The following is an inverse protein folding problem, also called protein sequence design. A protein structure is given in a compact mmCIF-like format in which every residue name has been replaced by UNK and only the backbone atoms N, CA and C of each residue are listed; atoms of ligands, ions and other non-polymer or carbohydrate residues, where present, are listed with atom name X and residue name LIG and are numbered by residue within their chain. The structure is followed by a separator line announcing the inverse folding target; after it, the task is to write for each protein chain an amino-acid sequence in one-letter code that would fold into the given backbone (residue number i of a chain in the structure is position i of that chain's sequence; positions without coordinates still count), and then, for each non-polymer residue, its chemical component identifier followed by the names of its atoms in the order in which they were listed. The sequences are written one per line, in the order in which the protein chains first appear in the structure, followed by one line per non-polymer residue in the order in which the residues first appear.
data_IF_889514135031
#
_entry.id   IF_889514135031
#
_cell.length_a   1.000
_cell.length_b   1.000
_cell.length_c   1.000
_cell.angle_alpha   90.00
_cell.angle_beta   90.00
_cell.angle_gamma   90.00
#
_symmetry.space_group_name_H-M   'P 1'
#
loop_
_entity.id
_entity.type
_entity.pdbx_description
1 polymer ?
#
# COMPACT_ATOMS: atom_id res chain seq x y z
N UNK A 1 3.36 4.68 -16.74
CA UNK A 1 3.07 3.41 -16.43
C UNK A 1 1.64 3.43 -16.35
N UNK A 2 0.48 2.32 -16.33
CA UNK A 2 -0.75 2.52 -16.24
C UNK A 2 -1.33 1.36 -15.20
N UNK A 3 -1.65 1.70 -14.30
CA UNK A 3 -2.11 0.85 -13.06
C UNK A 3 -3.92 0.41 -13.52
N UNK A 4 -3.52 -0.80 -13.77
CA UNK A 4 -4.77 -1.58 -13.90
C UNK A 4 -5.42 -1.98 -12.57
N UNK A 5 -7.07 -1.58 -12.49
CA UNK A 5 -8.26 -2.20 -11.68
C UNK A 5 -8.77 -3.04 -12.18
N UNK A 6 -8.62 -4.45 -11.50
CA UNK A 6 -9.49 -5.59 -12.37
C UNK A 6 -10.82 -5.50 -10.96
N UNK A 7 -12.08 -5.31 -11.39
CA UNK A 7 -13.06 -5.65 -10.69
C UNK A 7 -13.00 -7.26 -10.75
N UNK A 8 -12.79 -8.18 -9.75
CA UNK A 8 -13.58 -9.52 -9.30
C UNK A 8 -14.51 -9.58 -9.33
N UNK A 9 -15.73 -9.93 -9.96
CA UNK A 9 -17.25 -10.13 -9.30
C UNK A 9 -17.22 -10.75 -8.34
N UNK A 10 -17.34 -10.18 -7.29
CA UNK A 10 -17.57 -11.30 -5.61
C UNK A 10 -17.28 -10.29 -4.55
N UNK A 11 -16.76 -9.13 -4.14
CA UNK A 11 -16.56 -8.50 -3.33
C UNK A 11 -15.06 -7.57 -2.49
N UNK A 12 -13.88 -8.26 -3.30
CA UNK A 12 -12.57 -7.54 -3.22
C UNK A 12 -12.39 -7.07 -4.30
N UNK A 13 -11.93 -5.86 -4.23
CA UNK A 13 -11.07 -5.04 -5.80
C UNK A 13 -9.37 -5.70 -5.47
N UNK A 14 -8.95 -5.82 -6.39
CA UNK A 14 -7.79 -6.13 -7.16
C UNK A 14 -6.69 -4.84 -7.97
N UNK A 15 -5.83 -4.52 -7.59
CA UNK A 15 -4.63 -4.07 -8.10
C UNK A 15 -3.53 -4.77 -8.38
N UNK A 16 -3.20 -4.44 -9.56
CA UNK A 16 -2.00 -4.69 -10.21
C UNK A 16 -0.63 -3.47 -10.10
N UNK A 17 0.35 -3.72 -9.43
CA UNK A 17 1.46 -2.80 -8.91
C UNK A 17 2.96 -3.57 -9.38
N UNK A 18 3.53 -3.57 -10.28
CA UNK A 18 4.87 -3.73 -10.53
C UNK A 18 4.89 -5.12 -10.87
N UNK A 19 3.60 -5.94 -11.57
CA UNK A 19 3.85 -7.24 -11.84
C UNK A 19 3.00 -7.87 -10.51
N UNK A 20 2.70 -7.27 -9.70
CA UNK A 20 2.32 -7.95 -7.86
C UNK A 20 0.62 -7.51 -8.13
N UNK A 21 -0.19 -8.77 -7.76
CA UNK A 21 -1.69 -8.52 -7.18
C UNK A 21 -1.75 -7.77 -6.17
N UNK A 22 -2.39 -7.25 -5.30
CA UNK A 22 -2.48 -6.53 -4.64
C UNK A 22 -4.17 -6.79 -3.76
N UNK A 23 -4.90 -7.03 -2.61
CA UNK A 23 -6.06 -6.73 -2.52
C UNK A 23 -6.23 -5.61 -2.00
N UNK A 24 -7.49 -4.84 -2.15
CA UNK A 24 -7.81 -3.60 -2.02
C UNK A 24 -7.80 -2.56 -3.43
N UNK A 25 -7.28 -1.31 -3.11
CA UNK A 25 -7.59 -0.54 -1.87
C UNK A 25 -8.38 -0.67 -1.62
N UNK A 26 -8.47 -0.79 0.07
CA UNK A 26 -9.97 -0.35 0.93
C UNK A 26 -9.57 0.43 1.60
N UNK A 27 -10.61 1.64 1.75
CA UNK A 27 -10.39 2.97 2.14
C UNK A 27 -10.00 2.49 4.15
N UNK A 28 -8.72 3.59 4.20
CA UNK A 28 -8.59 3.29 5.46
C UNK A 28 -8.58 3.19 6.65
N UNK A 29 -9.72 3.22 6.84
CA UNK A 29 -10.80 3.13 7.89
C UNK A 29 -11.70 1.82 7.91
N UNK A 30 -11.31 1.02 7.01
CA UNK A 30 -12.31 0.08 6.25
C UNK A 30 -10.82 -1.33 6.93
N UNK A 31 -9.41 -0.59 6.67
CA UNK A 31 -8.63 -1.90 7.17
C UNK A 31 -8.71 -2.39 8.57
N UNK A 32 -8.81 -3.82 8.12
CA UNK A 32 -8.77 -4.64 9.56
C UNK A 32 -7.80 -5.16 9.91
N UNK A 33 -7.13 -5.31 11.14
CA UNK A 33 -5.83 -5.31 11.96
C UNK A 33 -5.59 -6.66 11.81
N UNK A 34 -6.93 -7.31 11.80
CA UNK A 34 -7.00 -8.81 12.59
C UNK A 34 -6.43 -9.53 11.97
N UNK A 35 -5.10 -10.52 12.40
CA UNK A 35 -5.10 -11.46 11.95
C UNK A 35 -4.47 -11.74 10.22
N UNK A 36 -3.95 -10.50 9.65
CA UNK A 36 -3.12 -10.34 8.37
C UNK A 36 -1.81 -11.02 8.35
N UNK A 37 -0.65 -12.18 7.65
CA UNK A 37 0.20 -12.47 7.41
C UNK A 37 1.38 -11.57 7.47
N UNK A 38 2.37 -11.65 7.72
CA UNK A 38 3.68 -10.59 6.80
C UNK A 38 3.06 -10.78 5.28
N UNK A 39 3.97 -9.57 5.14
CA UNK A 39 3.62 -8.72 3.45
C UNK A 39 4.03 -8.19 3.28
N UNK A 40 3.49 -7.03 2.07
CA UNK A 40 3.65 -5.87 1.64
C UNK A 40 2.43 -4.68 1.73
N UNK A 41 2.65 -3.96 1.80
CA UNK A 41 1.59 -3.32 1.37
C UNK A 41 1.49 -1.28 0.57
N UNK A 42 0.42 -1.15 -0.27
CA UNK A 42 0.89 0.03 -0.87
C UNK A 42 -0.41 1.14 -0.35
N UNK A 43 -0.13 2.39 0.47
CA UNK A 43 -0.80 3.62 0.30
C UNK A 43 -1.39 4.37 -0.98
N UNK A 44 -2.68 4.53 -0.81
CA UNK A 44 -2.74 4.04 -2.15
C UNK A 44 -3.78 5.56 -2.48
N UNK A 45 -3.81 6.94 -3.32
CA UNK A 45 -4.77 7.86 -3.70
C UNK A 45 -5.94 7.47 -4.39
N UNK A 46 -6.77 7.75 -4.22
CA UNK A 46 -8.42 8.28 -5.13
C UNK A 46 -7.74 8.71 -5.92
N UNK A 47 -7.92 8.55 -7.22
CA UNK A 47 -8.58 9.74 -8.23
C UNK A 47 -9.66 9.11 -9.11
N UNK A 48 -10.30 10.28 -9.36
CA UNK A 48 -11.61 10.44 -9.63
C UNK A 48 -11.08 10.68 -11.13
N UNK A 49 -11.87 9.02 -11.80
CA UNK A 49 -11.56 9.09 -13.70
C UNK A 49 -12.78 9.37 -14.24
N UNK A 50 -13.37 10.51 -14.48
CA UNK A 50 -14.87 10.86 -14.86
C UNK A 50 -16.05 9.78 -14.24
N UNK A 51 -16.95 10.06 -14.75
CA UNK A 51 -18.60 9.31 -14.30
C UNK A 51 -18.44 7.84 -13.71
N UNK A 52 -17.46 7.35 -13.97
CA UNK A 52 -17.89 5.84 -13.95
C UNK A 52 -16.61 4.36 -13.33
N UNK A 53 -15.40 5.36 -13.07
CA UNK A 53 -14.35 4.21 -12.73
C UNK A 53 -13.51 4.71 -11.42
N UNK A 54 -13.33 4.65 -10.58
CA UNK A 54 -12.28 4.71 -9.79
C UNK A 54 -10.70 4.53 -10.19
N UNK A 55 -9.94 5.34 -10.19
CA UNK A 55 -8.49 4.96 -10.22
C UNK A 55 -7.98 5.09 -8.87
N UNK A 56 -6.85 3.94 -8.57
CA UNK A 56 -5.73 4.08 -7.47
C UNK A 56 -4.48 4.40 -8.00
N UNK A 57 -4.07 5.16 -7.50
CA UNK A 57 -2.29 5.14 -7.56
C UNK A 57 -1.30 5.14 -6.55
N UNK A 58 -0.17 4.42 -6.32
CA UNK A 58 0.34 4.13 -4.90
C UNK A 58 1.00 5.67 -5.07
N UNK A 59 0.99 5.39 -3.39
CA UNK A 59 1.89 6.91 -3.07
C UNK A 59 2.82 6.47 -1.86
N UNK A 60 2.85 5.68 -1.50
CA UNK A 60 3.84 4.79 -0.61
C UNK A 60 3.03 3.33 -0.98
N UNK A 61 4.93 3.04 -0.46
CA UNK A 61 5.09 1.00 -0.60
C UNK A 61 5.77 0.79 0.55
N UNK A 62 5.34 0.32 1.11
CA UNK A 62 6.18 -0.64 2.58
C UNK A 62 5.91 -2.06 2.90
N UNK A 63 6.55 -2.63 3.81
CA UNK A 63 6.36 -4.18 4.25
C UNK A 63 5.29 -4.15 5.44
N UNK A 64 4.72 -4.68 6.22
CA UNK A 64 3.96 -5.22 6.93
C UNK A 64 4.54 -6.29 7.27
N UNK A 65 5.13 -6.58 8.71
CA UNK A 65 5.80 -7.47 9.04
C UNK A 65 4.47 -8.07 10.23
N UNK A 66 4.43 -7.06 11.35
CA UNK A 66 3.27 -7.55 12.26
C UNK A 66 2.27 -6.46 11.85
N UNK A 67 0.89 -7.13 11.71
CA UNK A 67 -0.55 -6.06 11.89
C UNK A 67 -0.49 -5.73 13.48
N UNK A 68 -0.19 -6.16 14.50
CA UNK A 68 -0.60 -5.75 15.39
C UNK A 68 0.03 -4.30 15.77
N UNK A 69 0.73 -3.32 14.86
CA UNK A 69 0.99 -1.96 15.30
C UNK A 69 -0.44 -1.31 15.41
N UNK A 70 -0.17 -0.59 16.61
CA UNK A 70 -1.65 0.36 17.12
C UNK A 70 -1.27 1.39 16.13
N UNK A 71 -2.86 1.68 15.82
CA UNK A 71 -3.19 2.71 15.18
C UNK A 71 -2.78 2.86 13.54
N UNK A 72 -2.24 1.85 13.04
CA UNK A 72 -1.89 1.17 11.41
C UNK A 72 -2.85 1.24 11.04
N UNK A 73 -3.15 1.88 9.58
CA UNK A 73 -1.93 2.64 9.33
C UNK A 73 -1.44 4.26 9.50
N UNK A 74 -2.59 5.14 10.39
CA UNK A 74 -2.92 6.33 10.41
C UNK A 74 -1.48 6.85 11.33
N UNK A 75 -1.22 5.83 12.22
CA UNK A 75 0.10 5.92 13.22
C UNK A 75 1.61 6.48 12.45
N UNK A 76 1.19 5.82 11.01
CA UNK A 76 2.78 5.91 10.38
C UNK A 76 3.38 6.65 10.93
N UNK A 77 4.31 6.73 10.77
CA UNK A 77 5.28 8.51 10.67
C UNK A 77 5.33 9.00 9.31
N UNK A 78 5.00 8.11 8.11
CA UNK A 78 5.03 9.32 6.90
C UNK A 78 2.98 9.46 6.92
N UNK A 79 2.27 9.00 7.52
CA UNK A 79 0.61 9.04 7.35
C UNK A 79 0.44 10.66 7.33
N UNK A 80 0.70 11.38 8.07
CA UNK A 80 0.25 12.83 7.72
C UNK A 80 0.78 13.46 6.11
N UNK A 81 2.16 12.56 5.86
CA UNK A 81 2.75 13.12 4.44
C UNK A 81 2.05 12.57 3.22
N UNK A 82 1.31 11.27 3.51
CA UNK A 82 0.33 10.44 2.72
C UNK A 82 -1.23 11.60 2.86
N UNK A 83 -1.63 11.95 3.52
CA UNK A 83 -3.11 12.62 3.84
C UNK A 83 -3.00 13.58 3.11
N UNK A 84 -1.83 14.50 3.42
CA UNK A 84 -1.27 16.13 2.86
C UNK A 84 -1.08 15.77 0.85
N UNK A 85 -0.44 14.55 0.29
CA UNK A 85 -0.09 14.22 -0.71
C UNK A 85 -1.82 13.38 -1.73
N UNK A 86 -2.53 13.12 -0.95
CA UNK A 86 -4.00 12.92 -1.31
C UNK A 86 -4.19 13.81 -1.80
N UNK A 87 -4.44 14.74 -0.58
CA UNK A 87 -5.52 16.36 -0.14
C UNK A 87 -6.87 15.67 0.78
N UNK A 88 -6.45 14.49 2.23
CA UNK A 88 -7.50 14.34 2.82
C UNK A 88 -7.19 12.51 3.13
N UNK A 89 -7.35 12.21 4.57
CA UNK A 89 -7.52 10.64 4.60
C UNK A 89 -8.59 10.13 4.17
N UNK A 90 -9.17 10.56 3.82
CA UNK A 90 -10.87 9.67 3.18
C UNK A 90 -10.52 9.61 1.62
N UNK A 91 -9.75 9.89 0.98
CA UNK A 91 -8.95 9.81 -0.22
C UNK A 91 -8.02 8.88 -0.39
N UNK A 92 -7.19 8.18 0.70
CA UNK A 92 -6.81 7.13 1.06
C UNK A 92 -7.08 6.06 1.23
N UNK A 93 -6.76 5.03 0.27
CA UNK A 93 -6.61 3.07 0.52
C UNK A 93 -5.72 2.67 0.64
N UNK A 94 -5.37 0.86 1.81
CA UNK A 94 -4.64 0.83 1.55
C UNK A 94 -4.98 -0.75 0.74
N UNK A 95 -4.00 -1.06 0.08
CA UNK A 95 -3.66 -2.37 -0.62
C UNK A 95 -2.86 -3.17 0.63
N UNK A 96 -2.91 -4.33 -0.31
CA UNK A 96 -1.94 -5.26 0.50
C UNK A 96 -1.73 -6.82 -0.38
N UNK A 97 -0.75 -7.21 -0.15
CA UNK A 97 -0.07 -8.41 -1.11
C UNK A 97 0.70 -9.21 0.09
N UNK A 98 -0.16 -10.49 0.48
CA UNK A 98 0.60 -11.62 1.61
C UNK A 98 1.92 -11.91 1.20
N UNK A 99 2.75 -11.36 2.18
CA UNK A 99 3.97 -12.45 1.52
C UNK A 99 4.00 -13.28 2.82
N UNK A 100 3.53 -14.33 3.46
CA UNK A 100 3.99 -15.04 4.84
C UNK A 100 5.18 -15.74 3.98
N UNK A 101 6.12 -15.10 5.48
CA UNK A 101 7.93 -15.66 5.36
C UNK A 101 8.10 -16.26 5.82
N UNK A 102 9.34 -17.24 5.34
CA UNK A 102 10.26 -17.79 6.39
C UNK A 102 11.03 -15.97 6.20
N UNK A 103 11.29 -15.20 4.65
CA UNK A 103 12.15 -14.38 4.91
C UNK A 103 12.59 -13.20 4.71
N UNK A 104 12.34 -12.38 5.56
CA UNK A 104 12.33 -10.78 5.37
C UNK A 104 13.24 -10.40 3.89
N UNK A 105 14.00 -10.76 3.87
CA UNK A 105 15.31 -10.27 2.64
C UNK A 105 14.35 -10.50 1.20
N UNK A 106 13.40 -11.53 1.13
CA UNK A 106 13.06 -11.48 -0.11
C UNK A 106 11.49 -10.00 -0.18
N UNK A 107 11.03 -9.57 1.09
CA UNK A 107 9.87 -8.74 0.95
C UNK A 107 10.68 -7.41 0.49
N UNK A 108 11.99 -7.17 1.34
CA UNK A 108 12.35 -5.72 1.40
C UNK A 108 12.67 -5.92 -0.17
N UNK A 109 13.15 -6.73 -1.03
CA UNK A 109 13.77 -6.52 -2.23
C UNK A 109 12.22 -6.09 -3.34
N UNK A 110 11.63 -6.94 -2.97
CA UNK A 110 9.96 -6.50 -3.64
C UNK A 110 9.69 -5.15 -3.34
N UNK A 111 9.53 -5.01 -2.26
CA UNK A 111 9.59 -3.27 -2.12
C UNK A 111 10.48 -2.21 -2.64
N UNK A 112 12.00 -2.77 -2.89
CA UNK A 112 12.62 -1.55 -3.46
C UNK A 112 12.33 -2.12 -4.93
N UNK A 113 12.34 -3.01 -5.61
CA UNK A 113 11.79 -3.43 -7.15
C UNK A 113 10.60 -2.18 -7.27
N UNK A 114 9.57 -1.96 -6.61
CA UNK A 114 8.24 -1.40 -6.90
C UNK A 114 8.28 -0.31 -6.41
N UNK A 115 9.45 0.14 -5.47
CA UNK A 115 9.64 1.66 -5.18
C UNK A 115 10.98 2.58 -6.45
N UNK A 116 11.54 1.81 -7.11
CA UNK A 116 12.57 1.62 -8.03
C UNK A 116 11.65 2.15 -9.86
N UNK A 117 10.64 1.08 -9.68
CA UNK A 117 9.54 0.88 -10.63
C UNK A 117 8.83 2.18 -10.83
N UNK A 118 7.93 2.02 -9.68
CA UNK A 118 6.76 3.05 -9.92
C UNK A 118 6.99 4.34 -9.12
N UNK A 119 8.39 4.83 -8.61
CA UNK A 119 8.58 5.79 -7.95
C UNK A 119 7.72 6.86 -7.52
N UNK A 120 7.01 6.04 -6.59
CA UNK A 120 5.69 6.70 -5.18
C UNK A 120 6.05 7.70 -4.41
N UNK A 121 5.10 9.01 -4.51
CA UNK A 121 6.21 9.98 -4.19
C UNK A 121 6.20 10.52 -2.81
N UNK A 122 5.68 9.79 -2.33
CA UNK A 122 5.66 9.30 -0.81
C UNK A 122 6.98 8.08 -0.04
N UNK A 123 7.36 7.70 -1.11
CA UNK A 123 8.91 6.86 -0.23
C UNK A 123 10.00 7.48 -0.63
N UNK A 124 10.00 8.74 -1.29
CA UNK A 124 11.34 9.71 -1.34
C UNK A 124 11.38 10.28 -0.34
N UNK A 125 10.53 11.15 0.40
CA UNK A 125 10.54 12.03 1.39
C UNK A 125 10.61 10.99 2.95
N UNK A 126 10.96 9.38 2.47
CA UNK A 126 10.94 8.45 3.94
C UNK A 126 12.02 7.63 3.88
N UNK A 127 13.29 7.47 4.11
CA UNK A 127 14.11 6.90 3.72
C UNK A 127 13.66 5.58 4.23
N UNK A 128 13.06 4.37 3.14
CA UNK A 128 13.06 3.08 3.61
C UNK A 128 13.70 2.21 4.39
N UNK A 129 14.01 2.10 5.74
CA UNK A 129 15.25 1.43 5.76
C UNK A 129 14.40 -0.10 6.12
N UNK A 130 14.71 -1.00 5.41
CA UNK A 130 14.00 -2.60 5.91
C UNK A 130 14.81 -3.45 7.25
N UNK A 131 16.12 -2.22 7.39
CA UNK A 131 17.18 -2.95 8.42
C UNK A 131 17.64 -2.01 9.67
N UNK A 132 16.17 -1.47 10.72
CA UNK A 132 16.55 -1.16 11.33
C UNK A 132 15.75 -2.02 12.83
N UNK A 133 15.99 -3.05 12.62
CA UNK A 133 15.17 -3.76 14.40
C UNK A 133 17.61 -4.33 14.50
N UNK A 134 17.55 -2.85 15.99
CA UNK A 134 18.40 -3.79 16.96
C UNK A 134 17.44 -4.68 17.59
#
# INVERSE_FOLDING_TARGET
MSTFVLLLSGGNQVIVLGGHEFEGPVPLDEWGRNGRPSGIYAICRREQAGAARVRWRPLFIGELVDATWPGFPRSHPAGPWWAATAGGWERLGIAFHPMPAPDPRHRASVVRLLVDTLRPRCNGSFDYRPDRRG
#
